data_IF_219221485513
#
_entry.id   IF_219221485513
#
_cell.length_a   1.000
_cell.length_b   1.000
_cell.length_c   1.000
_cell.angle_alpha   90.00
_cell.angle_beta   90.00
_cell.angle_gamma   90.00
#
_symmetry.space_group_name_H-M   'P 1'
#
loop_
_entity.id
_entity.type
_entity.pdbx_description
1 polymer ?
#
# COMPACT_ATOMS: atom_id res chain seq x y z
N UNK A 1 -18.36 21.19 4.83
CA UNK A 1 -19.24 21.87 6.11
C UNK A 1 -20.00 21.27 6.83
N UNK A 2 -18.42 20.89 8.09
CA UNK A 2 -18.75 19.76 9.08
C UNK A 2 -18.90 20.78 10.26
N UNK A 3 -19.68 20.49 11.24
CA UNK A 3 -19.49 20.80 12.74
C UNK A 3 -20.21 22.22 13.87
N UNK A 4 -19.89 23.18 12.74
CA UNK A 4 -20.62 24.34 12.98
C UNK A 4 -21.37 25.10 13.26
N UNK A 5 -22.55 24.67 11.85
CA UNK A 5 -23.79 25.37 12.01
C UNK A 5 -25.00 24.14 12.51
N UNK A 6 -24.54 23.34 13.17
CA UNK A 6 -25.57 21.90 13.64
C UNK A 6 -25.67 22.81 15.14
N UNK A 7 -25.24 23.25 15.74
CA UNK A 7 -25.43 23.45 17.27
C UNK A 7 -25.68 25.25 17.34
N UNK A 8 -25.96 25.88 16.19
CA UNK A 8 -26.24 26.75 16.06
C UNK A 8 -28.16 27.24 16.22
N UNK A 9 -28.31 26.10 15.75
CA UNK A 9 -30.10 26.13 15.60
C UNK A 9 -30.65 24.56 16.68
N UNK A 10 -31.40 25.07 17.75
CA UNK A 10 -31.83 24.04 18.22
C UNK A 10 -33.04 23.04 17.60
N UNK A 11 -33.65 23.47 16.46
CA UNK A 11 -34.21 22.89 15.28
C UNK A 11 -33.57 22.19 14.51
N UNK A 12 -32.64 22.09 14.22
CA UNK A 12 -31.29 21.03 13.31
C UNK A 12 -30.78 19.73 14.67
N UNK A 13 -30.47 20.31 15.71
CA UNK A 13 -30.05 19.27 16.89
C UNK A 13 -31.25 18.10 16.82
N UNK A 14 -32.60 18.52 17.02
CA UNK A 14 -33.20 18.21 17.33
C UNK A 14 -33.69 17.49 15.86
N UNK A 15 -33.73 17.65 15.01
CA UNK A 15 -33.78 17.03 13.48
C UNK A 15 -32.75 15.59 13.74
N UNK A 16 -31.22 16.25 14.25
CA UNK A 16 -30.70 15.39 13.73
C UNK A 16 -30.31 14.09 14.64
N UNK A 17 -30.91 14.43 16.30
CA UNK A 17 -31.68 13.24 17.21
C UNK A 17 -32.24 12.48 16.62
N UNK A 18 -33.97 13.14 16.15
CA UNK A 18 -34.57 12.35 15.46
C UNK A 18 -34.29 11.40 14.30
N UNK A 19 -33.18 12.03 13.29
CA UNK A 19 -33.03 11.06 12.82
C UNK A 19 -31.55 9.71 13.28
N UNK A 20 -30.83 10.31 13.88
CA UNK A 20 -29.98 9.04 14.77
C UNK A 20 -30.85 8.22 15.54
N UNK A 21 -32.34 8.47 15.79
CA UNK A 21 -32.79 7.09 16.62
C UNK A 21 -33.73 6.65 15.60
N UNK A 22 -33.87 7.24 14.50
CA UNK A 22 -34.58 6.30 13.20
C UNK A 22 -33.44 5.22 12.53
N UNK A 23 -31.89 5.90 12.57
CA UNK A 23 -31.25 5.41 12.04
C UNK A 23 -31.35 3.89 12.22
N UNK A 24 -30.89 2.71 11.26
CA UNK A 24 -30.27 1.52 11.66
C UNK A 24 -29.30 1.17 11.90
N UNK A 25 -28.23 2.34 10.78
CA UNK A 25 -26.99 2.19 10.50
C UNK A 25 -26.24 3.60 11.29
N UNK A 26 -25.40 3.54 11.88
CA UNK A 26 -24.63 5.06 12.51
C UNK A 26 -23.10 4.47 12.15
N UNK A 27 -23.15 5.82 11.25
CA UNK A 27 -21.19 5.83 10.77
C UNK A 27 -20.90 7.18 11.51
N UNK A 28 -19.79 6.54 12.16
CA UNK A 28 -18.66 7.28 13.36
C UNK A 28 -16.97 7.10 13.46
N UNK A 29 -16.46 8.03 13.40
CA UNK A 29 -15.47 7.97 13.81
C UNK A 29 -15.02 7.23 15.19
N UNK A 30 -14.00 6.40 15.80
CA UNK A 30 -14.22 5.55 16.97
C UNK A 30 -13.94 6.45 18.11
N UNK A 31 -13.45 7.87 17.87
CA UNK A 31 -13.22 9.19 18.85
C UNK A 31 -14.76 9.97 19.28
N UNK A 32 -14.86 10.14 17.64
CA UNK A 32 -16.57 10.64 17.51
C UNK A 32 -17.76 9.94 18.08
N UNK A 33 -17.69 8.61 18.34
CA UNK A 33 -18.83 7.97 19.34
C UNK A 33 -19.12 8.28 20.59
N UNK A 34 -17.99 9.25 20.46
CA UNK A 34 -18.12 9.35 22.12
C UNK A 34 -18.29 10.64 22.49
N UNK A 35 -18.56 11.49 21.40
CA UNK A 35 -18.51 12.90 21.08
C UNK A 35 -20.13 13.35 20.55
N UNK A 36 -20.30 14.85 20.58
CA UNK A 36 -21.12 15.02 19.89
C UNK A 36 -23.14 14.73 20.30
N UNK A 37 -23.93 14.53 19.26
CA UNK A 37 -25.19 13.52 19.73
C UNK A 37 -24.97 12.49 19.64
N UNK A 38 -23.67 11.79 19.65
CA UNK A 38 -23.48 10.30 19.74
C UNK A 38 -23.19 10.23 21.06
N UNK A 39 -22.98 11.14 22.06
CA UNK A 39 -22.21 11.05 23.37
C UNK A 39 -23.48 9.89 24.28
N UNK A 40 -24.40 9.90 23.92
CA UNK A 40 -25.90 9.58 24.86
C UNK A 40 -26.18 8.40 24.37
N UNK A 41 -26.40 8.23 23.17
CA UNK A 41 -26.84 6.67 22.18
C UNK A 41 -26.06 5.78 22.96
N UNK A 42 -26.71 4.53 22.45
CA UNK A 42 -26.26 3.20 22.88
C UNK A 42 -26.56 2.62 21.49
N UNK A 43 -25.68 1.51 21.54
CA UNK A 43 -25.48 0.43 20.33
C UNK A 43 -25.13 -0.82 20.38
N UNK A 44 -25.85 -1.72 20.66
CA UNK A 44 -26.13 -3.17 21.09
C UNK A 44 -25.02 -3.56 20.40
N UNK A 45 -24.50 -3.49 18.71
CA UNK A 45 -23.51 -3.85 17.78
C UNK A 45 -22.39 -2.86 17.47
N UNK A 46 -21.53 -3.05 17.58
CA UNK A 46 -19.85 -2.30 17.24
C UNK A 46 -19.44 -2.88 16.23
N UNK A 47 -18.98 -2.27 14.89
CA UNK A 47 -18.21 -2.62 13.87
C UNK A 47 -17.29 -1.59 14.35
N UNK A 48 -15.89 -2.33 13.95
CA UNK A 48 -14.82 -1.11 14.17
C UNK A 48 -14.00 -1.86 12.72
N UNK A 49 -14.15 -0.75 11.88
CA UNK A 49 -13.16 -1.13 10.50
C UNK A 49 -12.03 -0.71 10.74
N UNK A 50 -11.12 -0.88 10.29
CA UNK A 50 -9.10 -0.41 10.30
C UNK A 50 -8.65 -0.50 11.74
N UNK A 51 -9.85 -1.69 12.27
CA UNK A 51 -9.48 -1.83 14.10
C UNK A 51 -7.79 -1.71 14.32
N UNK A 52 -7.05 -2.26 13.40
CA UNK A 52 -5.53 -2.70 13.90
C UNK A 52 -4.52 -1.23 13.69
N UNK A 53 -5.47 0.05 13.15
CA UNK A 53 -4.67 1.62 13.13
C UNK A 53 -5.39 2.36 14.32
N UNK A 54 -5.98 1.26 15.02
CA UNK A 54 -7.13 2.42 16.06
C UNK A 54 -5.79 1.93 18.02
N UNK A 55 -5.44 2.61 18.22
CA UNK A 55 -4.96 3.15 19.60
C UNK A 55 -6.02 2.49 20.20
N UNK A 56 -5.51 0.94 21.07
CA UNK A 56 -6.73 0.16 22.45
C UNK A 56 -7.87 1.43 22.65
N UNK A 57 -7.32 2.59 23.23
CA UNK A 57 -8.26 3.65 23.76
C UNK A 57 -9.11 4.18 22.81
N UNK A 58 -9.19 4.17 21.64
CA UNK A 58 -9.75 5.16 20.59
C UNK A 58 -11.10 3.62 20.30
N UNK A 59 -10.65 2.27 19.89
CA UNK A 59 -10.88 1.40 19.82
C UNK A 59 -12.16 1.27 20.73
N UNK A 60 -12.31 1.27 22.38
CA UNK A 60 -13.06 1.41 23.37
C UNK A 60 -13.99 2.12 23.50
N UNK A 61 -13.77 3.24 23.20
CA UNK A 61 -14.56 4.68 22.97
C UNK A 61 -15.96 4.20 22.06
N UNK A 62 -16.27 3.24 21.00
CA UNK A 62 -17.59 3.02 20.30
C UNK A 62 -18.06 1.72 21.47
N UNK A 63 -16.97 0.90 21.95
CA UNK A 63 -17.59 -0.39 22.73
C UNK A 63 -18.32 0.02 24.13
N UNK A 64 -17.76 0.98 24.79
CA UNK A 64 -18.58 1.27 26.13
C UNK A 64 -20.10 2.21 25.61
N UNK A 65 -20.35 2.14 24.36
CA UNK A 65 -21.89 2.13 23.97
C UNK A 65 -22.75 0.98 24.45
N UNK A 66 -22.89 0.37 25.51
CA UNK A 66 -23.03 -1.16 26.23
C UNK A 66 -23.41 -2.01 24.98
N UNK A 67 -22.27 -2.06 23.95
CA UNK A 67 -21.78 -2.81 22.85
C UNK A 67 -22.08 -4.27 23.93
N UNK A 68 -22.48 -5.08 23.00
CA UNK A 68 -23.27 -6.84 23.68
C UNK A 68 -22.19 -7.71 22.43
N UNK A 69 -22.08 -7.21 21.63
CA UNK A 69 -21.42 -7.63 19.62
C UNK A 69 -20.93 -6.71 19.21
N UNK A 70 -19.35 -6.87 19.43
CA UNK A 70 -18.46 -6.37 18.43
C UNK A 70 -17.76 -7.19 17.09
N UNK A 71 -17.65 -6.19 16.28
CA UNK A 71 -16.83 -7.53 14.88
C UNK A 71 -15.71 -5.99 15.21
N UNK A 72 -14.99 -6.65 15.36
CA UNK A 72 -13.11 -6.15 14.47
C UNK A 72 -12.88 -6.46 13.45
N UNK A 73 -12.83 -5.43 12.32
CA UNK A 73 -12.25 -5.37 11.49
C UNK A 73 -10.63 -5.11 11.30
N UNK A 74 -9.87 -5.90 10.80
CA UNK A 74 -8.80 -5.12 10.37
C UNK A 74 -7.31 -6.08 10.36
N UNK A 75 -5.61 -5.57 10.24
CA UNK A 75 -4.94 -6.53 9.55
C UNK A 75 -4.05 -6.24 10.85
N UNK A 76 -3.56 -7.01 11.46
CA UNK A 76 -2.54 -6.91 12.23
C UNK A 76 -0.93 -7.21 11.29
N UNK A 77 -0.71 -7.22 10.53
CA UNK A 77 0.72 -7.40 9.60
C UNK A 77 0.61 -6.34 9.17
N UNK A 78 -0.20 -5.34 9.15
CA UNK A 78 0.02 -4.02 8.22
C UNK A 78 0.02 -3.17 9.43
N UNK A 79 -0.28 -1.39 9.08
CA UNK A 79 0.33 -0.47 10.05
C UNK A 79 -0.87 -0.57 11.33
N UNK A 80 0.35 -0.24 12.15
CA UNK A 80 -0.03 0.23 13.65
C UNK A 80 -1.18 1.28 13.86
N UNK A 81 -1.46 2.04 14.52
CA UNK A 81 -1.47 3.34 15.04
C UNK A 81 -0.12 3.55 15.38
N UNK A 82 -0.27 5.36 14.61
CA UNK A 82 0.79 6.23 14.77
C UNK A 82 0.98 6.66 15.93
N UNK A 83 1.88 6.33 16.80
CA UNK A 83 1.56 7.10 18.31
C UNK A 83 3.22 7.44 18.88
N UNK A 84 3.97 8.50 19.58
CA UNK A 84 5.07 9.20 20.09
C UNK A 84 6.04 8.46 20.66
N UNK A 85 7.02 8.73 20.22
CA UNK A 85 8.38 8.08 21.04
C UNK A 85 8.09 6.76 22.51
N UNK A 86 7.32 8.25 23.32
CA UNK A 86 7.26 7.14 24.52
C UNK A 86 6.02 6.19 25.15
N UNK A 87 4.98 7.01 23.84
CA UNK A 87 3.94 5.64 23.87
C UNK A 87 4.21 4.46 23.09
N UNK A 88 5.31 4.60 22.42
CA UNK A 88 5.74 3.36 21.66
C UNK A 88 6.57 2.62 22.48
N UNK A 89 7.34 3.28 23.53
CA UNK A 89 8.16 2.32 24.48
C UNK A 89 7.20 1.93 25.51
N UNK A 90 5.88 2.05 25.64
CA UNK A 90 5.13 1.66 26.55
C UNK A 90 4.18 0.62 25.90
N UNK A 91 4.02 0.15 24.41
CA UNK A 91 3.34 -0.31 23.46
C UNK A 91 1.80 0.10 23.06
N UNK A 92 1.89 0.86 23.65
CA UNK A 92 0.76 1.87 23.13
C UNK A 92 0.15 2.10 20.90
N UNK A 93 1.50 1.43 20.54
CA UNK A 93 0.57 0.98 19.04
C UNK A 93 0.04 -0.51 19.05
N UNK A 94 -0.34 -1.27 19.90
CA UNK A 94 -0.35 -2.47 19.85
C UNK A 94 -1.60 -2.00 20.00
N UNK A 95 -2.44 -2.24 18.93
CA UNK A 95 -4.21 -2.13 18.58
C UNK A 95 -5.03 -2.95 19.71
N UNK A 96 -6.45 -2.94 19.87
CA UNK A 96 -7.00 -3.78 20.81
C UNK A 96 -7.32 -5.15 19.43
N UNK A 97 -7.13 -5.22 18.53
CA UNK A 97 -7.58 -6.21 17.40
C UNK A 97 -6.30 -6.85 17.97
N UNK A 98 -4.82 -6.28 17.74
CA UNK A 98 -3.54 -6.96 17.60
C UNK A 98 -3.42 -7.61 18.67
N UNK A 99 -3.87 -7.16 19.83
CA UNK A 99 -3.64 -7.90 21.37
C UNK A 99 -4.32 -8.87 21.22
N UNK A 100 -6.04 -9.06 20.62
CA UNK A 100 -7.02 -10.16 20.80
C UNK A 100 -6.55 -11.05 19.80
N UNK A 101 -5.99 -11.03 19.05
CA UNK A 101 -5.41 -11.21 17.69
C UNK A 101 -4.09 -12.41 18.08
N UNK A 102 -3.07 -11.77 18.81
CA UNK A 102 -1.92 -12.16 18.89
C UNK A 102 -1.90 -12.92 20.57
N UNK A 103 -3.09 -12.57 21.70
CA UNK A 103 -3.08 -13.43 22.44
C UNK A 103 -3.62 -14.99 22.15
N UNK A 104 -2.58 -15.58 22.89
CA UNK A 104 -2.95 -17.63 22.59
C UNK A 104 -3.83 -17.30 23.71
N UNK A 105 -5.13 -16.29 23.66
CA UNK A 105 -6.19 -16.54 24.98
C UNK A 105 -6.63 -18.34 24.47
N UNK A 106 -5.97 -18.82 24.98
CA UNK A 106 -6.15 -20.45 25.68
C UNK A 106 -7.26 -20.72 26.07
N UNK A 107 -8.39 -20.93 24.95
CA UNK A 107 -10.02 -21.42 25.68
C UNK A 107 -10.74 -20.54 26.09
N UNK A 108 -10.12 -19.01 26.60
CA UNK A 108 -11.23 -18.28 26.94
C UNK A 108 -12.25 -17.83 26.00
N UNK A 109 -13.36 -18.51 26.46
CA UNK A 109 -14.68 -18.45 25.57
C UNK A 109 -15.06 -16.83 25.17
N UNK A 110 -15.26 -16.45 23.86
CA UNK A 110 -15.64 -15.63 23.27
C UNK A 110 -15.32 -15.31 22.00
N UNK A 111 -13.77 -15.07 21.71
CA UNK A 111 -12.85 -14.47 20.56
C UNK A 111 -13.29 -14.91 20.12
N UNK A 112 -13.58 -15.15 18.37
CA UNK A 112 -13.86 -15.78 17.05
C UNK A 112 -12.86 -15.02 16.18
N UNK A 113 -11.61 -15.60 15.68
CA UNK A 113 -10.87 -15.10 15.06
C UNK A 113 -11.06 -15.51 13.12
N UNK A 114 -10.81 -15.09 11.92
CA UNK A 114 -11.64 -15.29 10.93
C UNK A 114 -10.19 -14.64 10.06
N UNK A 115 -9.43 -14.85 9.32
CA UNK A 115 -8.96 -14.50 8.06
C UNK A 115 -9.64 -14.67 6.94
N UNK A 116 -9.82 -13.51 5.83
CA UNK A 116 -10.07 -13.08 4.79
C UNK A 116 -8.97 -13.74 3.95
N UNK A 117 -9.16 -14.91 3.26
CA UNK A 117 -7.87 -15.49 2.68
C UNK A 117 -7.62 -15.80 1.35
N UNK A 118 -8.79 -15.05 0.64
CA UNK A 118 -8.97 -14.63 -0.96
C UNK A 118 -8.91 -13.52 -0.95
N UNK A 119 -7.88 -12.62 -1.94
CA UNK A 119 -7.50 -11.90 -2.42
C UNK A 119 -8.17 -11.36 -3.82
N UNK A 120 -8.34 -10.24 -4.36
CA UNK A 120 -9.11 -10.12 -5.26
C UNK A 120 -8.12 -8.65 -5.86
N UNK A 121 -6.97 -7.93 -5.24
CA UNK A 121 -6.66 -6.81 -5.64
C UNK A 121 -5.34 -6.95 -6.61
N UNK A 122 -4.27 -8.02 -6.61
CA UNK A 122 -2.95 -8.07 -7.01
C UNK A 122 -3.00 -9.26 -7.78
N UNK A 123 -1.91 -9.32 -8.89
CA UNK A 123 -1.86 -10.19 -9.29
C UNK A 123 -0.91 -11.63 -8.69
N UNK A 124 -1.41 -12.66 -9.15
CA UNK A 124 -0.72 -13.43 -8.48
C UNK A 124 1.14 -14.08 -8.27
N UNK A 125 1.68 -13.42 -8.91
CA UNK A 125 3.44 -13.41 -8.40
C UNK A 125 3.45 -12.71 -7.59
N UNK A 126 2.34 -11.40 -7.38
CA UNK A 126 2.96 -10.18 -6.28
C UNK A 126 2.30 -11.58 -4.89
N UNK A 127 1.10 -11.91 -4.77
CA UNK A 127 0.75 -12.21 -3.98
C UNK A 127 1.50 -13.61 -3.77
N UNK A 128 1.78 -14.35 -3.93
CA UNK A 128 2.85 -15.79 -3.98
C UNK A 128 3.73 -15.28 -2.80
N UNK A 129 4.41 -14.21 -2.98
CA UNK A 129 6.17 -13.40 -1.89
C UNK A 129 5.02 -12.56 -0.88
N UNK A 130 4.29 -12.19 -0.87
CA UNK A 130 3.21 -11.55 0.29
C UNK A 130 2.55 -12.44 1.24
N UNK A 131 2.29 -13.73 0.74
CA UNK A 131 1.16 -14.38 1.27
C UNK A 131 2.72 -15.04 2.25
N UNK A 132 3.47 -16.00 1.58
CA UNK A 132 4.40 -16.33 2.31
C UNK A 132 5.47 -15.57 3.42
N UNK A 133 5.62 -14.52 2.97
CA UNK A 133 6.62 -13.97 3.92
C UNK A 133 5.26 -12.97 5.08
N UNK A 134 4.49 -12.32 4.75
CA UNK A 134 3.73 -11.57 5.73
C UNK A 134 2.10 -12.75 6.31
N UNK A 135 2.05 -13.71 5.86
CA UNK A 135 0.77 -14.22 5.71
C UNK A 135 0.92 -15.73 5.96
N UNK A 136 2.23 -16.53 6.44
CA UNK A 136 2.16 -17.80 6.39
C UNK A 136 1.68 -18.60 5.46
N UNK A 137 1.73 -18.45 3.36
CA UNK A 137 1.72 -18.76 2.96
C UNK A 137 -0.22 -18.88 2.20
N UNK A 138 -1.06 -18.04 3.88
CA UNK A 138 -2.02 -18.62 3.52
C UNK A 138 -3.15 -17.86 3.13
N UNK A 139 -2.18 -16.48 2.48
CA UNK A 139 -3.35 -15.76 1.33
C UNK A 139 -3.28 -16.08 -0.56
N UNK A 140 -4.62 -15.94 -0.46
CA UNK A 140 -5.14 -16.98 -1.82
C UNK A 140 -5.34 -15.81 -2.82
N UNK A 141 -5.59 -15.89 -4.66
CA UNK A 141 -5.62 -15.08 -5.69
C UNK A 141 -7.09 -15.55 -5.99
N UNK A 142 -7.71 -14.65 -5.84
CA UNK A 142 -9.17 -15.36 -6.14
C UNK A 142 -9.54 -14.31 -7.63
N UNK A 143 -8.78 -13.37 -8.84
CA UNK A 143 -8.87 -13.29 -9.94
C UNK A 143 -7.85 -14.41 -10.83
N UNK A 144 -8.08 -14.16 -11.91
CA UNK A 144 -7.60 -14.72 -13.22
C UNK A 144 -6.25 -14.10 -13.82
N UNK A 145 -5.26 -14.56 -14.12
CA UNK A 145 -4.56 -13.78 -14.61
C UNK A 145 -4.59 -12.67 -15.51
N UNK A 146 -5.82 -12.73 -16.40
CA UNK A 146 -6.01 -11.83 -17.21
C UNK A 146 -6.47 -10.75 -16.96
N UNK A 147 -7.36 -10.93 -16.01
CA UNK A 147 -7.56 -9.81 -15.14
C UNK A 147 -6.80 -8.58 -14.38
N UNK A 148 -5.55 -8.95 -14.96
CA UNK A 148 -4.26 -8.03 -14.45
C UNK A 148 -3.25 -8.22 -15.35
N UNK A 149 -4.05 -8.27 -16.90
CA UNK A 149 -3.17 -7.85 -17.96
C UNK A 149 -2.05 -6.61 -17.91
N UNK A 150 -1.11 -6.73 -18.38
CA UNK A 150 -0.13 -5.64 -18.64
C UNK A 150 -0.48 -4.35 -19.56
N UNK A 151 -0.61 -3.11 -19.25
CA UNK A 151 -0.91 -2.40 -20.14
C UNK A 151 0.49 -2.06 -21.20
N UNK A 152 0.05 -1.78 -22.26
CA UNK A 152 1.22 -1.33 -23.63
C UNK A 152 2.08 -0.30 -22.57
N UNK A 153 3.47 0.34 -22.57
CA UNK A 153 4.20 0.50 -22.09
C UNK A 153 5.47 0.46 -22.78
N UNK A 154 6.56 1.67 -22.99
CA UNK A 154 8.00 1.41 -23.16
C UNK A 154 8.81 1.23 -22.34
N UNK A 155 8.27 0.74 -21.01
CA UNK A 155 9.17 0.72 -19.56
C UNK A 155 9.18 -0.94 -20.01
N UNK A 156 10.46 -1.73 -19.97
CA UNK A 156 11.22 -2.77 -20.08
C UNK A 156 11.01 -3.83 -19.22
N UNK A 157 9.61 -4.42 -18.91
CA UNK A 157 8.97 -5.59 -18.42
C UNK A 157 9.65 -6.87 -18.76
N UNK A 158 10.35 -7.65 -17.59
CA UNK A 158 11.12 -8.86 -17.70
C UNK A 158 10.27 -9.49 -18.30
N UNK A 159 10.36 -10.37 -19.62
CA UNK A 159 9.91 -11.23 -20.23
C UNK A 159 9.59 -12.16 -19.33
N UNK A 160 8.73 -13.53 -18.57
CA UNK A 160 9.05 -15.15 -18.51
C UNK A 160 9.00 -15.53 -19.55
N UNK A 161 10.35 -16.20 -19.28
CA UNK A 161 10.83 -17.52 -20.21
C UNK A 161 9.74 -18.65 -20.20
N UNK A 162 9.60 -19.07 -21.22
CA UNK A 162 9.01 -20.12 -22.18
C UNK A 162 6.88 -19.67 -21.89
N UNK A 163 6.54 -18.60 -21.70
CA UNK A 163 5.51 -17.88 -21.28
C UNK A 163 4.39 -17.69 -22.09
N UNK A 164 4.82 -18.11 -23.51
CA UNK A 164 3.68 -17.71 -25.02
C UNK A 164 2.64 -18.32 -24.98
N UNK A 165 1.67 -17.62 -25.08
CA UNK A 165 0.31 -18.63 -25.30
C UNK A 165 -0.82 -17.60 -26.67
N UNK A 166 -1.30 -18.16 -27.18
CA UNK A 166 -2.09 -17.59 -27.79
C UNK A 166 -4.00 -17.65 -27.57
N UNK A 167 -3.97 -16.48 -28.00
CA UNK A 167 -5.47 -15.82 -27.79
C UNK A 167 -6.01 -15.60 -29.30
N UNK A 168 -7.22 -16.64 -29.14
CA UNK A 168 -7.80 -16.54 -30.28
C UNK A 168 -8.41 -15.08 -30.45
N UNK A 169 -8.52 -14.52 -32.10
CA UNK A 169 -8.95 -13.19 -32.53
C UNK A 169 -10.39 -13.49 -32.68
N UNK A 170 -11.30 -12.80 -32.67
CA UNK A 170 -12.65 -13.00 -33.05
C UNK A 170 -12.74 -12.99 -34.67
N UNK A 171 -11.73 -12.68 -35.26
CA UNK A 171 -11.62 -13.09 -36.63
C UNK A 171 -11.39 -14.20 -37.27
N UNK A 172 -10.96 -15.08 -36.69
CA UNK A 172 -10.48 -16.42 -37.09
C UNK A 172 -9.24 -16.79 -37.99
N UNK A 173 -8.10 -15.52 -37.69
CA UNK A 173 -7.45 -15.36 -38.35
C UNK A 173 -6.33 -15.44 -37.11
N UNK A 174 -4.90 -16.10 -37.53
CA UNK A 174 -3.54 -16.40 -36.98
C UNK A 174 -3.66 -15.90 -34.71
N UNK A 175 -3.89 -17.02 -34.26
CA UNK A 175 -3.87 -16.08 -32.91
C UNK A 175 -2.71 -15.34 -32.29
N UNK A 176 -2.97 -14.76 -31.39
CA UNK A 176 -2.07 -13.34 -31.15
C UNK A 176 -1.43 -14.20 -29.92
N UNK A 177 0.21 -14.28 -30.22
CA UNK A 177 1.17 -14.54 -29.26
C UNK A 177 1.21 -13.38 -28.50
N UNK A 178 0.88 -13.88 -26.78
CA UNK A 178 1.23 -13.01 -25.57
C UNK A 178 1.82 -13.45 -24.94
N UNK A 179 3.23 -12.51 -24.44
CA UNK A 179 4.01 -12.96 -23.31
C UNK A 179 3.71 -12.63 -22.04
N UNK A 180 4.02 -13.35 -21.24
CA UNK A 180 3.89 -12.84 -19.81
C UNK A 180 5.00 -11.84 -19.25
N UNK A 181 4.67 -11.45 -18.58
CA UNK A 181 5.87 -10.22 -18.08
C UNK A 181 5.39 -10.35 -16.21
N UNK A 182 6.92 -10.69 -15.38
CA UNK A 182 6.91 -10.37 -14.43
C UNK A 182 6.31 -8.97 -13.61
N UNK A 183 6.11 -9.04 -12.52
CA UNK A 183 5.20 -8.08 -12.11
C UNK A 183 6.05 -7.17 -10.88
N UNK A 184 7.34 -7.97 -10.44
CA UNK A 184 7.91 -7.62 -9.36
C UNK A 184 9.36 -7.10 -10.33
N UNK A 185 9.56 -6.02 -10.38
CA UNK A 185 10.84 -5.28 -10.61
C UNK A 185 11.50 -4.37 -9.67
N UNK A 186 13.24 -5.03 -9.73
CA UNK A 186 13.99 -4.15 -8.99
C UNK A 186 14.84 -2.94 -9.77
N UNK A 187 14.78 -1.86 -9.72
CA UNK A 187 15.66 -0.82 -10.42
C UNK A 187 16.93 -0.29 -9.17
N UNK A 188 17.85 -0.55 -9.84
CA UNK A 188 19.29 -0.27 -9.03
C UNK A 188 19.62 1.07 -9.02
N UNK A 189 20.00 2.13 -7.97
CA UNK A 189 20.00 3.04 -8.06
C UNK A 189 21.39 3.45 -6.71
N UNK A 190 22.51 3.90 -7.26
CA UNK A 190 23.67 3.89 -6.35
C UNK A 190 23.92 5.53 -5.63
N UNK A 191 23.20 6.50 -6.69
CA UNK A 191 23.25 7.57 -5.89
C UNK A 191 23.03 7.81 -4.66
N UNK A 192 24.19 8.65 -4.01
CA UNK A 192 24.00 8.29 -2.66
C UNK A 192 22.74 9.63 -1.78
N UNK A 193 21.91 9.03 -1.01
CA UNK A 193 21.37 9.96 -0.08
C UNK A 193 21.42 11.14 0.48
N UNK A 194 20.96 12.35 0.63
CA UNK A 194 21.41 13.23 1.35
C UNK A 194 21.69 13.50 2.66
N UNK A 195 22.72 14.46 2.75
CA UNK A 195 23.07 14.47 4.44
C UNK A 195 22.40 15.47 4.86
N UNK A 196 22.47 15.46 6.36
CA UNK A 196 22.45 16.79 7.23
C UNK A 196 21.12 17.04 7.56
N UNK A 197 19.67 16.57 7.31
CA UNK A 197 18.31 16.90 7.48
C UNK A 197 17.66 15.93 8.03
N UNK A 198 16.37 16.75 8.21
CA UNK A 198 15.32 15.87 9.45
C UNK A 198 14.69 14.99 8.64
N UNK A 199 14.97 15.08 7.30
CA UNK A 199 13.81 13.64 6.40
C UNK A 199 15.11 13.73 5.04
N UNK A 200 15.35 12.82 4.54
CA UNK A 200 16.22 12.07 3.96
C UNK A 200 15.36 12.03 2.47
N UNK A 201 16.47 12.49 1.22
CA UNK A 201 15.97 12.51 -0.18
C UNK A 201 16.91 11.78 -0.96
N UNK A 202 16.73 11.94 -2.65
CA UNK A 202 18.00 10.81 -2.87
C UNK A 202 17.22 11.40 -4.76
N UNK A 203 18.02 12.46 -4.94
CA UNK A 203 18.28 13.14 -6.25
C UNK A 203 18.16 11.97 -7.63
N UNK A 204 19.09 10.92 -7.38
CA UNK A 204 19.44 10.36 -8.38
C UNK A 204 17.91 9.10 -8.56
N UNK A 205 17.59 8.98 -7.86
CA UNK A 205 16.43 7.66 -7.86
C UNK A 205 15.04 9.02 -8.10
N UNK A 206 14.72 9.80 -7.46
CA UNK A 206 13.60 11.15 -8.10
C UNK A 206 14.33 10.70 -9.72
N UNK A 207 14.65 11.12 -10.15
CA UNK A 207 15.21 11.67 -11.68
C UNK A 207 14.90 9.60 -12.18
N UNK A 208 15.06 8.58 -11.78
CA UNK A 208 14.95 7.83 -12.25
C UNK A 208 13.70 7.46 -11.87
N UNK A 209 12.58 7.86 -10.97
CA UNK A 209 11.64 7.56 -11.21
C UNK A 209 10.73 8.29 -11.96
N UNK A 210 11.45 9.60 -12.25
CA UNK A 210 10.89 10.38 -13.72
C UNK A 210 10.46 9.37 -14.97
N UNK A 211 11.85 8.75 -14.65
CA UNK A 211 12.07 8.25 -16.32
C UNK A 211 11.53 7.04 -16.36
N UNK A 212 11.10 6.18 -14.89
CA UNK A 212 10.17 5.11 -15.40
C UNK A 212 8.91 5.59 -15.33
N UNK A 213 8.47 6.58 -14.71
CA UNK A 213 7.17 7.13 -15.29
C UNK A 213 6.85 7.46 -16.74
N UNK A 214 7.31 8.10 -17.25
CA UNK A 214 7.77 7.97 -18.65
C UNK A 214 7.90 6.75 -19.57
N UNK A 215 8.57 6.02 -18.88
CA UNK A 215 8.42 5.12 -20.12
C UNK A 215 6.98 4.00 -19.49
N UNK A 216 6.67 4.04 -18.48
CA UNK A 216 5.13 3.70 -18.11
C UNK A 216 4.10 4.40 -18.69
N UNK A 217 4.21 5.66 -19.21
CA UNK A 217 3.37 6.70 -20.01
C UNK A 217 3.15 6.46 -21.33
N UNK A 218 4.24 6.29 -21.82
CA UNK A 218 4.70 6.49 -23.08
C UNK A 218 4.37 4.77 -23.80
N UNK A 219 3.43 4.90 -24.79
CA UNK A 219 3.14 4.00 -25.89
C UNK A 219 4.02 3.40 -26.43
N UNK A 220 4.56 1.54 -26.02
CA UNK A 220 5.14 0.81 -27.24
C UNK A 220 4.62 1.25 -28.28
N UNK A 221 5.86 1.45 -29.47
CA UNK A 221 5.31 1.50 -30.51
C UNK A 221 4.30 0.44 -31.35
N UNK A 222 3.57 0.55 -31.81
CA UNK A 222 2.41 -0.20 -32.16
C UNK A 222 2.74 -1.48 -32.98
N UNK A 223 3.32 -2.35 -32.47
CA UNK A 223 3.78 -3.83 -32.49
C UNK A 223 1.48 -4.30 -32.79
N UNK A 224 2.03 -5.09 -34.60
CA UNK A 224 0.39 -5.56 -34.79
C UNK A 224 -0.49 -6.30 -33.90
N UNK A 225 -0.27 -6.04 -32.53
CA UNK A 225 -0.69 -7.04 -31.58
C UNK A 225 -1.25 -6.49 -30.47
N UNK A 226 -2.29 -5.73 -30.35
CA UNK A 226 -2.98 -4.82 -29.47
C UNK A 226 -4.33 -4.87 -30.14
N UNK A 227 -5.04 -6.02 -29.62
CA UNK A 227 -6.63 -6.08 -29.55
C UNK A 227 -7.37 -5.98 -28.60
N UNK A 228 -7.48 -4.78 -28.16
CA UNK A 228 -9.27 -4.72 -27.50
C UNK A 228 -9.55 -3.29 -28.21
N UNK A 229 -10.73 -3.41 -28.36
CA UNK A 229 -11.47 -1.82 -28.78
C UNK A 229 -12.05 -1.75 -27.59
N UNK A 230 -11.52 -1.30 -26.23
CA UNK A 230 -11.69 -0.56 -25.52
C UNK A 230 -10.47 0.27 -25.09
N UNK A 231 -11.11 1.75 -25.12
CA UNK A 231 -9.94 3.06 -24.43
C UNK A 231 -9.55 2.73 -23.24
N UNK A 232 -8.32 2.08 -23.83
CA UNK A 232 -7.44 2.03 -22.55
C UNK A 232 -7.00 2.80 -22.00
N UNK A 233 -8.33 3.15 -20.48
CA UNK A 233 -7.73 3.75 -19.82
C UNK A 233 -6.00 3.69 -19.01
N UNK A 234 -5.76 5.10 -19.46
CA UNK A 234 -4.59 5.31 -18.81
C UNK A 234 -4.43 4.72 -17.29
N UNK A 235 -2.93 3.77 -17.17
CA UNK A 235 -3.07 3.44 -15.61
C UNK A 235 -3.58 4.06 -14.65
N UNK A 236 -3.32 3.66 -13.39
CA UNK A 236 -3.02 4.92 -12.20
C UNK A 236 -1.92 4.44 -11.54
N UNK A 237 -0.80 5.19 -11.73
CA UNK A 237 0.73 4.94 -10.76
C UNK A 237 0.53 6.17 -9.86
N UNK A 238 0.95 4.76 -8.63
CA UNK A 238 1.11 5.37 -7.17
C UNK A 238 2.62 5.51 -7.02
N UNK A 239 3.30 6.66 -6.54
CA UNK A 239 4.78 6.94 -6.11
C UNK A 239 4.78 6.68 -4.78
N UNK A 240 5.16 5.45 -4.12
CA UNK A 240 5.35 5.90 -2.76
C UNK A 240 6.69 6.23 -2.36
N UNK A 241 6.74 6.70 -1.22
CA UNK A 241 8.29 7.03 -0.71
C UNK A 241 8.59 7.10 1.13
N UNK A 242 9.36 6.58 1.93
CA UNK A 242 8.80 7.02 3.36
C UNK A 242 9.56 8.08 3.94
N UNK A 243 10.24 8.72 3.00
CA UNK A 243 10.56 10.06 3.31
C UNK A 243 9.67 11.60 2.87
N UNK A 244 9.50 12.11 4.07
CA UNK A 244 8.72 13.72 3.52
C UNK A 244 9.71 14.17 2.76
N UNK A 245 10.91 14.26 2.89
CA UNK A 245 11.84 15.50 2.06
C UNK A 245 11.47 14.76 0.53
N UNK A 246 11.45 13.61 0.34
CA UNK A 246 11.63 12.61 -1.03
C UNK A 246 10.32 13.04 -1.89
N UNK A 247 9.64 12.93 -1.04
CA UNK A 247 8.30 13.28 -1.13
C UNK A 247 7.75 14.28 -1.66
N UNK A 248 8.09 15.65 -1.24
CA UNK A 248 8.24 16.77 -1.75
C UNK A 248 9.07 16.79 -3.10
N UNK A 249 10.79 16.70 -3.35
CA UNK A 249 11.25 16.40 -4.39
C UNK A 249 10.27 15.56 -5.42
N UNK A 250 9.96 14.44 -5.32
CA UNK A 250 9.39 13.61 -6.39
C UNK A 250 8.04 14.26 -6.73
N UNK A 251 7.36 15.18 -5.98
CA UNK A 251 6.24 16.07 -6.58
C UNK A 251 6.78 16.50 -7.12
N UNK A 252 7.43 17.62 -7.39
CA UNK A 252 8.14 18.61 -8.16
C UNK A 252 8.77 18.52 -9.19
N UNK A 253 9.64 16.92 -8.99
CA UNK A 253 9.94 16.02 -10.73
C UNK A 253 8.84 15.73 -11.30
N UNK A 254 8.00 15.22 -10.74
CA UNK A 254 7.21 14.88 -11.50
C UNK A 254 5.45 15.87 -11.73
N UNK A 255 5.74 16.89 -11.37
CA UNK A 255 4.70 17.67 -11.73
C UNK A 255 4.04 17.70 -13.42
N UNK A 256 4.69 17.20 -14.00
CA UNK A 256 4.27 17.28 -15.60
C UNK A 256 3.25 15.66 -15.63
N UNK A 257 3.83 14.75 -15.00
CA UNK A 257 3.28 13.62 -14.62
C UNK A 257 1.73 13.46 -14.45
N UNK A 258 0.46 14.05 -14.92
CA UNK A 258 -0.95 14.40 -14.02
C UNK A 258 -1.42 12.86 -13.76
N UNK A 259 -0.77 12.11 -13.93
CA UNK A 259 -1.56 10.73 -14.03
C UNK A 259 -0.78 10.07 -12.60
N UNK A 260 0.19 10.57 -11.87
CA UNK A 260 1.11 9.99 -11.19
C UNK A 260 1.05 10.67 -9.83
N UNK A 261 0.69 9.74 -8.12
CA UNK A 261 0.22 10.53 -7.59
C UNK A 261 1.26 10.20 -6.67
N UNK A 262 2.37 11.03 -5.80
CA UNK A 262 3.22 10.91 -4.89
C UNK A 262 2.47 11.19 -3.62
N UNK A 263 2.80 9.73 -2.53
CA UNK A 263 2.08 9.42 -1.24
C UNK A 263 3.44 9.25 -0.30
N UNK A 264 3.01 9.34 1.08
CA UNK A 264 3.79 8.21 1.85
C UNK A 264 2.81 7.06 2.15
N UNK A 265 3.56 6.19 2.56
CA UNK A 265 3.19 4.55 2.55
C UNK A 265 1.75 4.91 3.75
N UNK A 266 1.88 5.46 4.84
CA UNK A 266 0.47 5.66 5.54
C UNK A 266 -0.34 6.07 4.94
N UNK A 267 0.03 7.42 4.04
CA UNK A 267 -0.99 8.66 3.57
C UNK A 267 -1.85 7.85 2.10
N UNK A 268 -1.51 6.26 1.70
CA UNK A 268 -1.43 5.36 0.65
C UNK A 268 -2.82 4.16 1.40
N UNK A 269 -2.71 3.79 2.29
CA UNK A 269 -3.30 3.16 3.58
C UNK A 269 -4.76 2.80 2.83
N UNK A 270 -5.41 1.69 2.27
CA UNK A 270 -6.67 1.75 1.97
C UNK A 270 -7.40 2.27 0.65
N UNK A 271 -6.28 2.57 0.04
CA UNK A 271 -5.82 2.45 -1.25
C UNK A 271 -5.13 1.74 -2.04
N UNK A 272 -5.30 2.32 -3.62
CA UNK A 272 -4.55 0.78 -4.50
C UNK A 272 -4.80 1.51 -6.20
N UNK A 273 -3.50 1.24 -6.77
CA UNK A 273 -3.22 1.72 -8.03
C UNK A 273 -2.73 0.54 -8.65
N UNK A 274 -2.79 0.49 -10.36
CA UNK A 274 -2.23 -0.17 -11.28
C UNK A 274 -1.03 -0.23 -10.91
N UNK A 275 -0.16 0.64 -10.73
CA UNK A 275 1.08 -0.08 -10.98
C UNK A 275 1.74 1.56 -9.54
N UNK A 276 2.50 0.58 -8.83
CA UNK A 276 3.37 1.21 -7.22
C UNK A 276 4.71 1.51 -7.70
N UNK A 277 5.78 2.55 -7.64
CA UNK A 277 6.20 2.87 -8.05
C UNK A 277 7.26 3.07 -6.32
N UNK A 278 8.08 2.02 -5.60
CA UNK A 278 8.49 2.64 -4.29
C UNK A 278 9.81 3.19 -4.62
N UNK A 279 10.05 4.23 -4.00
CA UNK A 279 11.19 4.74 -3.40
C UNK A 279 11.99 4.57 -2.36
N UNK A 280 13.01 3.74 -2.50
CA UNK A 280 13.36 3.74 -0.62
C UNK A 280 14.42 4.82 -0.33
N UNK A 281 15.04 5.55 -1.29
CA UNK A 281 15.75 6.55 -1.08
C UNK A 281 17.24 6.36 -0.08
N UNK A 282 17.49 4.99 0.56
CA UNK A 282 18.98 4.94 1.26
C UNK A 282 19.70 4.07 0.55
N UNK A 283 20.47 4.66 0.29
CA UNK A 283 22.12 4.75 -0.15
C UNK A 283 23.39 5.16 0.63
N UNK A 284 23.95 4.59 1.45
CA UNK A 284 24.90 4.96 2.41
C UNK A 284 26.31 3.91 2.52
N UNK A 285 27.20 4.28 2.77
CA UNK A 285 27.98 3.26 3.42
C UNK A 285 28.12 2.14 4.32
N UNK A 286 27.12 2.48 5.26
CA UNK A 286 26.98 2.13 6.86
C UNK A 286 25.78 1.12 6.18
N UNK A 287 24.93 0.79 5.37
CA UNK A 287 24.21 -0.10 5.08
C UNK A 287 22.95 0.22 5.71
N UNK A 288 22.36 1.27 5.97
CA UNK A 288 21.61 1.42 7.30
C UNK A 288 20.01 1.70 6.47
N UNK A 289 19.40 1.03 6.96
CA UNK A 289 18.01 1.44 6.27
C UNK A 289 17.07 1.99 6.94
N UNK A 290 16.92 2.74 8.00
CA UNK A 290 16.13 3.54 8.95
C UNK A 290 14.48 2.87 8.93
N UNK A 291 14.16 3.75 8.38
CA UNK A 291 12.42 3.47 8.52
C UNK A 291 12.40 2.36 7.54
N UNK A 292 12.92 1.93 6.37
CA UNK A 292 13.02 0.59 5.28
C UNK A 292 12.81 -0.56 6.75
N UNK A 293 13.53 -0.35 7.80
CA UNK A 293 13.32 -1.85 8.78
C UNK A 293 12.34 -2.02 9.26
N UNK A 294 10.97 -1.24 9.10
CA UNK A 294 9.26 -1.51 9.30
C UNK A 294 9.14 -2.32 8.05
N UNK A 295 8.24 -3.37 8.48
CA UNK A 295 7.98 -4.41 7.64
C UNK A 295 6.74 -4.47 7.36
N UNK A 296 5.30 -3.60 8.33
CA UNK A 296 4.67 -3.53 8.32
C UNK A 296 4.38 -2.55 6.60
N UNK A 297 5.24 -1.52 7.05
CA UNK A 297 5.20 -0.34 5.99
C UNK A 297 5.70 -1.04 4.32
N UNK A 298 6.52 -2.04 4.89
CA UNK A 298 6.55 -3.03 3.22
C UNK A 298 5.94 -3.72 2.81
N UNK A 299 5.19 -4.40 3.99
CA UNK A 299 3.61 -4.98 3.25
C UNK A 299 2.44 -3.98 2.69
N UNK A 300 2.26 -2.84 3.38
CA UNK A 300 1.41 -2.17 2.70
C UNK A 300 1.72 -1.60 1.49
N UNK A 301 3.15 -1.19 1.30
CA UNK A 301 3.73 -0.66 0.22
C UNK A 301 3.41 -1.84 -1.27
N UNK A 302 3.71 -2.76 -1.04
CA UNK A 302 3.68 -4.03 -1.64
C UNK A 302 2.43 -4.61 -2.24
N UNK A 303 1.49 -4.22 -1.16
CA UNK A 303 0.17 -4.84 -1.39
C UNK A 303 -0.87 -3.56 -1.99
N UNK A 304 -0.44 -2.46 -2.57
CA UNK A 304 -1.13 -1.70 -2.93
C UNK A 304 -1.17 -1.32 -4.59
N UNK A 305 -0.22 -2.24 -5.02
CA UNK A 305 -0.82 -2.53 -6.60
C UNK A 305 -1.35 -3.69 -6.94
N UNK A 306 -2.02 -3.49 -8.05
CA UNK A 306 -3.02 -4.19 -8.81
C UNK A 306 -2.02 -5.16 -9.97
N UNK A 307 -1.42 -4.39 -10.77
CA UNK A 307 -0.92 -5.39 -11.99
C UNK A 307 0.71 -5.21 -12.14
N UNK A 308 1.58 -4.33 -11.41
CA UNK A 308 2.66 -4.78 -10.73
C UNK A 308 3.69 -3.64 -10.03
N UNK A 309 4.80 -4.10 -9.45
CA UNK A 309 5.70 -2.92 -8.05
C UNK A 309 6.88 -3.07 -8.92
N UNK A 310 7.50 -1.52 -8.84
CA UNK A 310 8.69 -1.20 -9.17
C UNK A 310 9.18 -0.69 -8.02
N UNK A 311 10.54 -1.28 -7.49
CA UNK A 311 11.54 -0.85 -6.30
C UNK A 311 12.41 -0.30 -6.82
N UNK A 312 12.76 1.27 -6.64
CA UNK A 312 13.45 1.87 -7.12
C UNK A 312 14.74 2.25 -6.18
N UNK A 313 15.67 1.69 -5.89
CA UNK A 313 16.45 1.73 -4.54
C UNK A 313 18.05 1.55 -4.80
N UNK A 314 19.21 1.24 -3.35
CA UNK A 314 20.03 0.63 -3.88
C UNK A 314 20.70 -0.78 -3.30
N UNK A 315 20.88 -1.71 -4.14
CA UNK A 315 20.79 -2.63 -3.33
C UNK A 315 21.55 -3.17 -2.13
N UNK A 316 23.00 -3.14 -2.04
CA UNK A 316 23.66 -3.40 -1.26
C UNK A 316 23.42 -2.71 0.16
N UNK A 317 22.46 -1.54 0.20
CA UNK A 317 21.96 -0.78 1.44
C UNK A 317 21.24 -1.87 1.82
N UNK A 318 20.32 -2.09 1.37
CA UNK A 318 19.15 -2.86 1.51
C UNK A 318 19.09 -4.47 1.90
N UNK A 319 20.30 -5.14 1.66
CA UNK A 319 20.60 -6.42 1.48
C UNK A 319 21.40 -6.87 2.58
N UNK A 320 22.58 -5.73 2.90
CA UNK A 320 23.95 -6.43 3.56
C UNK A 320 24.02 -5.13 4.90
N UNK A 321 22.89 -4.92 5.38
CA UNK A 321 23.33 -4.34 6.40
C UNK A 321 23.37 -5.18 8.11
N UNK A 322 23.87 -4.84 8.56
CA UNK A 322 24.28 -5.99 10.10
C UNK A 322 22.97 -4.95 11.15
N UNK A 323 22.07 -3.83 11.09
CA UNK A 323 21.76 -3.34 12.43
C UNK A 323 20.34 -3.87 12.67
N UNK A 324 19.67 -4.28 11.75
CA UNK A 324 18.38 -5.20 11.81
C UNK A 324 18.26 -6.15 10.73
N UNK A 325 18.94 -7.45 11.50
CA UNK A 325 18.85 -8.68 10.55
C UNK A 325 17.64 -9.37 10.46
N UNK A 326 16.62 -9.01 10.82
CA UNK A 326 15.37 -9.57 10.60
C UNK A 326 14.85 -8.60 9.47
N UNK A 327 14.79 -7.47 9.57
CA UNK A 327 14.42 -6.47 7.95
C UNK A 327 15.51 -7.07 6.50
N UNK A 328 16.78 -6.64 7.06
CA UNK A 328 17.47 -7.00 5.78
C UNK A 328 17.40 -8.36 5.53
N UNK A 329 16.82 -9.51 6.46
CA UNK A 329 17.04 -10.18 5.53
C UNK A 329 15.03 -10.93 4.54
N UNK A 330 14.21 -10.19 5.16
CA UNK A 330 13.26 -9.67 4.25
C UNK A 330 13.68 -8.96 2.89
N UNK A 331 13.85 -7.75 3.27
CA UNK A 331 14.78 -7.06 1.92
C UNK A 331 15.54 -8.04 1.09
N UNK A 332 16.47 -8.93 1.64
CA UNK A 332 17.23 -10.21 0.91
C UNK A 332 16.20 -10.73 0.12
N UNK A 333 14.99 -11.28 0.81
CA UNK A 333 14.08 -12.62 -0.07
C UNK A 333 13.30 -11.98 -1.19
N UNK A 334 12.75 -10.81 -1.04
CA UNK A 334 12.08 -9.67 -1.67
C UNK A 334 12.87 -9.62 -2.83
N UNK A 335 13.97 -8.60 -3.18
CA UNK A 335 14.74 -8.53 -3.95
C UNK A 335 15.90 -9.89 -4.45
N UNK A 336 15.73 -11.23 -4.20
CA UNK A 336 16.04 -11.95 -4.80
C UNK A 336 15.11 -12.48 -5.42
N UNK A 337 13.41 -12.62 -5.41
CA UNK A 337 12.18 -12.79 -6.00
C UNK A 337 12.42 -11.66 -7.28
N UNK A 338 12.78 -10.86 -7.35
CA UNK A 338 12.36 -9.35 -8.43
C UNK A 338 13.31 -9.75 -9.25
N UNK A 339 13.10 -9.40 -10.56
CA UNK A 339 13.62 -9.00 -11.48
C UNK A 339 14.61 -7.56 -11.42
N UNK A 340 15.71 -7.39 -11.58
CA UNK A 340 16.36 -6.62 -12.26
C UNK A 340 16.44 -5.67 -13.40
N UNK A 341 16.24 -4.87 -13.30
CA UNK A 341 16.25 -4.17 -14.80
C UNK A 341 16.96 -2.60 -15.04
N UNK A 342 17.87 -2.58 -15.60
CA UNK A 342 18.55 -1.33 -15.92
C UNK A 342 17.37 -0.18 -16.87
N UNK A 343 17.91 1.05 -16.04
CA UNK A 343 17.42 2.21 -17.03
C UNK A 343 18.19 3.02 -16.86
N UNK A 344 18.67 3.93 -18.04
CA UNK A 344 19.97 4.57 -18.57
C UNK A 344 19.20 6.40 -18.38
N UNK A 345 19.50 6.66 -17.33
CA UNK A 345 19.17 8.37 -17.00
C UNK A 345 20.41 9.02 -17.90
N UNK A 346 19.89 9.78 -18.75
CA UNK A 346 20.46 10.47 -19.29
C UNK A 346 21.39 12.07 -19.02
N UNK A 347 22.68 12.02 -18.31
CA UNK A 347 22.96 12.93 -17.67
C UNK A 347 22.25 14.41 -18.32
N UNK A 348 21.37 14.87 -17.88
CA UNK A 348 21.27 16.31 -18.20
C UNK A 348 22.38 16.92 -17.87
N UNK A 349 23.93 17.38 -18.08
CA UNK A 349 24.81 18.28 -17.90
C UNK A 349 24.22 19.37 -17.06
N UNK A 350 24.15 19.81 -16.03
CA UNK A 350 24.61 20.80 -15.31
C UNK A 350 25.94 21.95 -16.06
N UNK A 351 25.18 22.35 -16.74
CA UNK A 351 25.61 23.65 -17.41
C UNK A 351 25.51 25.08 -16.81
#
# INVERSE_FOLDING_TARGET
>A
MAGQELYDSHAAVRKAKGMIKHARLVFATCIGAGLGLLRGEEFDIVVIDEASQQTEPASLVPLTKRCRKAVLVGDHVQLRPTVGQLALSLDLDISLFERLWGAAVGNRSGVKKVMLDTQYRMHDEMCRFISDEFYEGKLRTGIKAEERDMFPSMFPWPVVEDSHYRVETHDGRKGLEIRRHHRMVFVDCATPEDLGQKSKCNRGQAALCGKVCDLLNKHAPKSKASLSSAQASKPSIAVLTPYTRQADLLRQTLSSHKLVEVCSIDGFQGREADIVVFVTVRCNQNCEIGFLKDMRRLNVAMTRARIGVIIIGHMPTLTTGTADQGSTATWKRLIDGMKVVKIDVEAHGDE
#
